data_IF_817710577523
#
_entry.id   IF_817710577523
#
_cell.length_a   1.000
_cell.length_b   1.000
_cell.length_c   1.000
_cell.angle_alpha   90.00
_cell.angle_beta   90.00
_cell.angle_gamma   90.00
#
_symmetry.space_group_name_H-M   'P 1'
#
loop_
_entity.id
_entity.type
_entity.pdbx_description
1 polymer ?
#
# COMPACT_ATOMS: atom_id res chain seq x y z
N UNK A 1 -3.09 -9.05 7.65
CA UNK A 1 -3.93 -8.44 6.03
C UNK A 1 -4.66 -7.22 6.63
N UNK A 2 -5.35 -6.85 6.97
CA UNK A 2 -6.30 -5.48 7.01
C UNK A 2 -5.66 -5.11 8.24
N UNK A 3 -4.61 -5.18 9.24
CA UNK A 3 -4.18 -4.81 10.17
C UNK A 3 -2.73 -4.09 9.83
N UNK A 4 -2.28 -5.49 9.04
CA UNK A 4 -0.76 -4.67 8.68
C UNK A 4 -0.96 -3.48 7.80
N UNK A 5 -1.55 -3.46 6.93
CA UNK A 5 -1.82 -2.84 5.73
C UNK A 5 -2.13 -1.32 6.89
N UNK A 6 -2.70 -1.27 7.62
CA UNK A 6 -3.18 -0.02 8.96
C UNK A 6 -2.01 0.62 9.52
N UNK A 7 -1.23 -0.99 9.87
CA UNK A 7 0.39 -0.32 10.83
C UNK A 7 1.00 0.39 9.41
N UNK A 8 0.95 -0.32 8.04
CA UNK A 8 1.64 0.62 7.30
C UNK A 8 1.64 2.20 7.17
N UNK A 9 0.25 2.48 7.34
CA UNK A 9 -0.44 3.59 7.29
C UNK A 9 0.19 4.46 8.30
N UNK A 10 0.02 3.84 9.49
CA UNK A 10 0.65 4.67 10.73
C UNK A 10 1.65 5.07 11.00
N UNK A 11 2.49 3.78 10.41
CA UNK A 11 3.82 3.86 10.37
C UNK A 11 4.66 4.84 9.29
N UNK A 12 3.77 4.93 8.29
CA UNK A 12 4.13 6.04 7.07
C UNK A 12 4.12 7.51 7.89
N UNK A 13 2.66 7.34 8.30
CA UNK A 13 2.25 8.81 8.89
C UNK A 13 3.09 9.26 10.40
N UNK A 14 3.59 8.05 11.17
CA UNK A 14 4.44 8.79 12.33
C UNK A 14 6.17 9.12 11.39
N UNK A 15 6.45 8.01 10.71
CA UNK A 15 8.26 8.63 10.20
C UNK A 15 8.06 10.00 9.81
N UNK A 16 7.34 10.19 9.02
CA UNK A 16 6.88 11.68 8.17
C UNK A 16 8.28 12.24 7.06
N UNK A 17 8.45 11.10 6.71
CA UNK A 17 9.80 11.14 5.82
C UNK A 17 9.82 10.79 4.37
N UNK A 18 10.24 12.28 3.97
CA UNK A 18 9.78 12.79 2.38
C UNK A 18 10.40 11.03 1.02
N UNK A 19 9.80 10.99 0.49
CA UNK A 19 10.06 9.78 -0.35
C UNK A 19 9.65 8.31 -0.11
N UNK A 20 9.32 8.26 1.31
CA UNK A 20 9.06 6.84 1.90
C UNK A 20 8.09 6.01 1.31
N UNK A 21 7.07 6.81 0.56
CA UNK A 21 5.60 6.24 0.48
C UNK A 21 5.30 4.94 -0.03
N UNK A 22 6.23 4.91 -1.35
CA UNK A 22 6.45 3.64 -1.96
C UNK A 22 6.94 2.29 -1.33
N UNK A 23 7.96 2.48 -0.42
CA UNK A 23 8.20 1.89 0.89
C UNK A 23 6.88 1.05 1.50
N UNK A 24 6.24 2.00 2.57
CA UNK A 24 5.18 1.72 3.24
C UNK A 24 3.99 1.01 2.24
N UNK A 25 4.12 1.16 1.41
CA UNK A 25 2.81 0.82 0.46
C UNK A 25 3.81 -0.82 -0.04
N UNK A 26 4.80 -1.20 -0.28
CA UNK A 26 5.34 -2.60 -0.44
C UNK A 26 5.28 -3.11 0.66
N UNK A 27 5.53 -2.62 1.92
CA UNK A 27 6.18 -3.33 3.28
C UNK A 27 4.52 -3.72 3.95
N UNK A 28 3.53 -2.75 3.92
CA UNK A 28 1.89 -3.16 3.94
C UNK A 28 1.61 -4.33 3.17
N UNK A 29 1.72 -4.47 2.09
CA UNK A 29 1.36 -5.43 0.97
C UNK A 29 1.70 -6.62 1.45
N UNK A 30 3.25 -6.33 1.31
CA UNK A 30 4.03 -7.67 2.12
C UNK A 30 3.85 -8.51 3.12
N UNK A 31 3.87 -7.40 4.31
CA UNK A 31 3.52 -8.13 5.47
C UNK A 31 1.93 -9.06 5.43
N UNK A 32 0.63 -8.11 4.72
CA UNK A 32 -0.58 -8.57 4.64
C UNK A 32 -0.44 -9.75 4.02
N UNK A 33 0.07 -9.70 2.34
CA UNK A 33 0.23 -11.20 1.94
C UNK A 33 1.23 -12.24 2.60
N UNK A 34 1.85 -12.09 3.48
CA UNK A 34 2.80 -13.33 4.25
C UNK A 34 1.70 -13.80 5.34
N UNK A 35 0.44 -13.50 5.62
CA UNK A 35 -0.34 -13.76 6.28
C UNK A 35 -1.04 -15.70 5.41
N UNK A 36 -1.31 -15.43 4.22
CA UNK A 36 -1.38 -16.35 3.18
C UNK A 36 -3.04 -15.45 2.50
N UNK A 37 -3.48 -16.30 1.90
CA UNK A 37 -4.59 -15.59 0.68
C UNK A 37 -5.00 -14.90 0.96
N UNK A 38 -6.02 -14.93 2.23
CA UNK A 38 -6.74 -13.90 2.60
C UNK A 38 -5.67 -12.45 3.03
N UNK A 39 -4.87 -12.77 3.36
CA UNK A 39 -4.26 -11.69 3.70
C UNK A 39 -4.00 -10.60 2.86
N UNK A 40 -3.33 -11.37 1.42
CA UNK A 40 -3.21 -11.03 -0.14
C UNK A 40 -4.11 -10.32 -0.69
N UNK A 41 -5.35 -11.29 -0.78
CA UNK A 41 -6.93 -10.54 -0.80
C UNK A 41 -7.30 -9.27 0.07
N UNK A 42 -7.17 -9.13 0.99
CA UNK A 42 -7.00 -7.79 1.80
C UNK A 42 -6.30 -6.96 1.78
N UNK A 43 -4.87 -7.02 1.39
CA UNK A 43 -3.76 -5.97 0.73
C UNK A 43 -4.69 -5.35 -0.40
N UNK A 44 -4.88 -6.09 -1.32
CA UNK A 44 -5.42 -5.78 -2.72
C UNK A 44 -6.55 -5.15 -2.62
N UNK A 45 -7.96 -5.51 -2.00
CA UNK A 45 -8.83 -4.19 -1.79
C UNK A 45 -8.57 -3.26 -0.58
N UNK A 46 -7.82 -3.51 0.01
CA UNK A 46 -6.94 -2.28 1.11
C UNK A 46 -6.42 -1.10 -0.07
N UNK A 47 -5.45 -1.57 -1.08
CA UNK A 47 -4.60 -0.67 -1.81
C UNK A 47 -5.82 -0.07 -3.17
N UNK A 48 -6.48 -0.84 -3.85
CA UNK A 48 -7.49 -0.76 -4.49
C UNK A 48 -8.64 0.72 -3.83
N UNK A 49 -8.82 0.20 -2.75
CA UNK A 49 -9.97 1.42 -2.36
C UNK A 49 -9.05 2.93 -2.24
N UNK A 50 -8.03 2.42 -1.36
CA UNK A 50 -6.90 3.95 -1.02
C UNK A 50 -7.07 4.58 -2.77
N UNK A 51 -6.43 4.28 -3.78
CA UNK A 51 -6.48 4.52 -5.26
C UNK A 51 -7.47 4.91 -5.74
N UNK A 52 -8.92 4.86 -5.45
CA UNK A 52 -9.88 5.06 -5.57
C UNK A 52 -10.21 6.52 -4.96
N UNK A 53 -9.72 6.46 -3.83
CA UNK A 53 -10.01 7.61 -2.72
C UNK A 53 -9.12 9.36 -3.52
N UNK A 54 -7.78 8.71 -3.75
CA UNK A 54 -6.60 9.44 -3.93
C UNK A 54 -6.96 10.26 -5.63
N UNK A 55 -7.59 9.41 -6.51
CA UNK A 55 -7.72 10.15 -8.05
C UNK A 55 -9.12 10.65 -7.79
N UNK A 56 -9.63 10.26 -6.88
CA UNK A 56 -11.47 11.04 -7.13
C UNK A 56 -11.04 12.42 -5.77
N UNK A 57 -10.53 12.43 -4.92
CA UNK A 57 -10.70 12.79 -3.92
C UNK A 57 -9.71 14.15 -3.32
N UNK A 58 -8.47 13.05 -3.25
CA UNK A 58 -7.20 14.27 -2.99
C UNK A 58 -6.63 14.49 -3.88
N UNK A 59 -6.90 15.00 -4.96
CA UNK A 59 -6.54 15.13 -6.56
C UNK A 59 -4.68 14.88 -6.83
N UNK A 60 -4.54 13.54 -6.48
CA UNK A 60 -3.29 13.10 -6.68
C UNK A 60 -3.43 12.53 -8.29
N UNK A 61 -1.88 12.97 -9.04
CA UNK A 61 -1.56 12.73 -10.11
C UNK A 61 -1.57 11.23 -10.68
N UNK A 62 -2.03 10.67 -11.68
CA UNK A 62 -2.17 9.50 -12.23
C UNK A 62 -0.85 9.01 -12.58
N UNK A 63 0.21 9.73 -12.69
CA UNK A 63 1.83 8.96 -12.40
C UNK A 63 1.69 8.66 -10.94
N UNK A 64 1.90 9.19 -10.10
CA UNK A 64 1.70 8.76 -8.09
C UNK A 64 1.13 7.48 -8.39
N UNK A 65 -0.31 7.59 -8.71
CA UNK A 65 -1.12 6.51 -8.66
C UNK A 65 -0.29 5.74 -9.11
N UNK A 66 -0.04 5.57 -10.77
CA UNK A 66 0.49 4.32 -11.15
C UNK A 66 1.39 3.90 -9.85
N UNK A 67 2.78 4.51 -9.88
CA UNK A 67 3.95 4.20 -8.91
C UNK A 67 3.05 3.68 -7.80
N UNK A 68 2.06 4.23 -7.48
CA UNK A 68 1.81 3.17 -5.59
C UNK A 68 1.51 1.56 -6.02
N UNK A 69 0.51 1.93 -6.90
CA UNK A 69 0.10 0.14 -7.71
C UNK A 69 1.15 -0.15 -7.38
N UNK A 70 2.46 -0.04 -8.62
CA UNK A 70 3.59 -0.73 -8.45
C UNK A 70 4.41 -1.10 -7.27
N UNK A 71 4.33 -0.17 -6.39
CA UNK A 71 5.02 -0.80 -5.31
C UNK A 71 4.04 -1.95 -3.99
N UNK A 72 2.65 -1.37 -4.32
CA UNK A 72 1.62 -2.31 -4.03
C UNK A 72 2.30 -4.06 -4.37
N UNK A 73 2.04 -3.85 -5.86
CA UNK A 73 1.90 -5.24 -6.29
C UNK A 73 3.88 -6.05 -5.85
N UNK A 74 4.66 -5.29 -5.99
CA UNK A 74 6.32 -5.90 -5.86
C UNK A 74 5.78 -6.48 -4.05
N UNK A 75 5.81 -5.76 -2.88
CA UNK A 75 5.13 -5.91 -2.10
C UNK A 75 4.35 -7.74 -1.52
N UNK A 76 3.44 -7.71 -2.44
CA UNK A 76 2.40 -8.42 -2.24
C UNK A 76 3.05 -9.88 -3.22
N UNK A 77 4.08 -9.41 -4.16
CA UNK A 77 4.47 -10.63 -4.70
C UNK A 77 5.94 -11.15 -4.04
N UNK A 78 5.83 -10.46 -2.85
CA UNK A 78 7.00 -10.98 -1.88
C UNK A 78 8.59 -10.22 -2.14
N UNK A 79 8.27 -9.54 -3.10
CA UNK A 79 9.21 -8.29 -3.33
C UNK A 79 9.86 -7.46 -1.95
N UNK A 80 11.30 -7.06 -1.74
CA UNK A 80 12.05 -6.22 -0.86
C UNK A 80 11.97 -4.89 -1.53
#
# INVERSE_FOLDING_TARGET
GARDMYRAYRDMREANYKGADKYFHARGNYDAARRGPGGAWAARVISDARENWQSRVSGRGAEDTRLDQEANAWGRSGGD
#
